data_IF_443781541476
#
_entry.id   IF_443781541476
#
_cell.length_a   1.000
_cell.length_b   1.000
_cell.length_c   1.000
_cell.angle_alpha   90.00
_cell.angle_beta   90.00
_cell.angle_gamma   90.00
#
_symmetry.space_group_name_H-M   'P 1'
#
loop_
_entity.id
_entity.type
_entity.pdbx_description
1 polymer ?
#
# COMPACT_ATOMS: atom_id res chain seq x y z
N UNK A 1 6.91 0.35 14.88
CA UNK A 1 6.09 0.13 14.16
C UNK A 1 5.71 -1.39 14.18
N UNK A 2 4.21 -1.61 13.41
CA UNK A 2 3.20 -2.17 13.81
C UNK A 2 2.97 -3.05 12.72
N UNK A 3 2.97 -2.64 11.43
CA UNK A 3 3.14 -2.97 10.03
C UNK A 3 4.20 -2.99 9.12
N UNK A 4 4.52 -3.56 8.51
CA UNK A 4 5.70 -3.89 7.38
C UNK A 4 4.63 -3.98 6.34
N UNK A 5 5.03 -3.33 5.06
CA UNK A 5 5.21 -3.24 3.94
C UNK A 5 6.58 -3.05 2.74
N UNK A 6 6.09 -3.32 1.51
CA UNK A 6 7.39 -3.55 0.53
C UNK A 6 6.33 -2.59 -0.67
N UNK A 7 6.73 -2.12 -0.87
CA UNK A 7 6.33 -1.43 -2.68
C UNK A 7 6.40 -2.78 -3.52
N UNK A 8 5.77 -1.94 -4.58
CA UNK A 8 5.51 -2.53 -6.31
C UNK A 8 5.77 -1.57 -7.37
N UNK A 9 7.08 -2.14 -7.64
CA UNK A 9 7.79 -1.29 -9.08
C UNK A 9 8.67 -2.48 -10.49
N UNK A 10 8.04 -1.91 -11.31
CA UNK A 10 8.51 -2.57 -12.79
C UNK A 10 9.57 -1.87 -13.86
N UNK A 11 10.10 -2.35 -14.48
CA UNK A 11 10.44 -1.40 -15.92
C UNK A 11 11.45 0.01 -14.91
N UNK A 12 12.57 -0.13 -14.43
CA UNK A 12 12.53 1.49 -13.63
C UNK A 12 14.22 1.19 -13.63
N UNK A 13 15.04 1.78 -14.06
CA UNK A 13 16.41 2.65 -14.04
C UNK A 13 17.23 2.48 -13.11
N UNK A 14 16.61 2.53 -11.70
CA UNK A 14 17.36 2.56 -10.76
C UNK A 14 16.82 1.08 -9.88
N UNK A 15 17.50 1.22 -9.05
CA UNK A 15 17.44 -0.72 -8.07
C UNK A 15 16.53 -0.70 -7.01
N UNK A 16 15.74 -1.42 -7.76
CA UNK A 16 14.33 -1.83 -7.05
C UNK A 16 14.30 -3.17 -6.77
N UNK A 17 14.44 -3.75 -5.33
CA UNK A 17 14.19 -5.07 -5.10
C UNK A 17 12.62 -5.61 -5.45
N UNK A 18 12.65 -6.65 -5.77
CA UNK A 18 11.44 -7.43 -6.43
C UNK A 18 10.74 -8.04 -5.02
N UNK A 19 9.24 -7.34 -4.97
CA UNK A 19 8.57 -6.93 -3.45
C UNK A 19 8.39 -8.63 -2.68
N UNK A 20 8.08 -9.40 -3.51
CA UNK A 20 7.85 -10.98 -2.79
C UNK A 20 9.24 -11.65 -1.95
N UNK A 21 10.19 -11.55 -3.02
CA UNK A 21 11.91 -11.97 -2.39
C UNK A 21 12.16 -11.03 -1.15
N UNK A 22 11.87 -10.37 -1.33
CA UNK A 22 12.89 -9.00 -0.13
C UNK A 22 11.81 -9.19 1.05
N UNK A 23 10.59 -9.30 0.65
CA UNK A 23 9.44 -9.44 2.36
C UNK A 23 10.08 -10.96 2.71
N UNK A 24 9.89 -11.72 1.93
CA UNK A 24 10.25 -12.72 2.90
C UNK A 24 11.87 -13.04 3.22
N UNK A 25 12.15 -12.24 2.84
CA UNK A 25 13.66 -12.05 3.35
C UNK A 25 13.46 -11.23 5.27
N UNK A 26 12.97 -10.29 5.35
CA UNK A 26 12.37 -9.23 6.03
C UNK A 26 11.64 -9.77 7.26
N UNK A 27 10.88 -10.90 6.68
CA UNK A 27 9.61 -11.85 7.80
C UNK A 27 10.73 -12.29 8.78
N UNK A 28 11.64 -12.87 7.93
CA UNK A 28 12.77 -13.68 9.19
C UNK A 28 12.66 -13.00 10.50
N UNK A 29 12.84 -11.38 10.30
CA UNK A 29 12.92 -10.73 11.35
C UNK A 29 11.56 -10.04 12.14
N UNK A 30 10.41 -10.08 11.11
CA UNK A 30 9.65 -9.84 11.74
C UNK A 30 8.33 -10.44 12.45
N UNK A 31 8.64 -10.36 14.12
CA UNK A 31 7.94 -11.32 14.86
C UNK A 31 6.15 -10.84 15.01
N UNK A 32 5.59 -11.53 14.11
CA UNK A 32 4.02 -11.89 14.58
C UNK A 32 3.14 -10.51 14.21
N UNK A 33 3.24 -9.36 13.83
CA UNK A 33 3.24 -8.48 13.26
C UNK A 33 2.41 -8.08 12.12
N UNK A 34 1.41 -7.80 11.73
CA UNK A 34 0.97 -7.18 10.18
C UNK A 34 1.97 -6.98 9.58
N UNK A 35 2.12 -7.93 8.14
CA UNK A 35 3.18 -7.15 7.30
C UNK A 35 2.17 -7.74 5.85
N UNK A 36 2.86 -7.15 4.36
CA UNK A 36 2.56 -7.42 3.39
C UNK A 36 3.61 -6.79 2.09
N UNK A 37 2.59 -6.88 1.25
CA UNK A 37 3.06 -6.07 0.07
C UNK A 37 2.18 -5.23 -0.97
N UNK A 38 2.80 -4.35 -1.76
CA UNK A 38 1.51 -3.66 -3.14
C UNK A 38 2.01 -4.69 -3.99
N UNK A 39 0.98 -4.80 -4.40
CA UNK A 39 1.01 -5.51 -5.93
C UNK A 39 0.24 -4.75 -7.38
N UNK A 40 1.16 -4.64 -8.33
CA UNK A 40 0.15 -3.70 -9.82
C UNK A 40 -0.42 -5.02 -10.12
N UNK A 41 -1.66 -5.45 -9.86
CA UNK A 41 -2.46 -6.49 -10.09
C UNK A 41 -2.22 -6.98 -11.69
N UNK A 42 -2.63 -5.87 -12.49
CA UNK A 42 -2.34 -5.91 -14.26
C UNK A 42 -0.86 -6.65 -14.43
N UNK A 43 -0.31 -6.46 -14.02
CA UNK A 43 1.01 -6.38 -14.67
C UNK A 43 1.79 -7.95 -13.65
N UNK A 44 0.99 -8.59 -13.12
CA UNK A 44 1.03 -9.65 -12.55
C UNK A 44 0.06 -11.14 -13.14
N UNK A 45 0.89 -12.20 -13.34
CA UNK A 45 -0.14 -13.52 -13.66
C UNK A 45 -0.72 -13.87 -11.95
N UNK A 46 -2.18 -14.23 -12.85
CA UNK A 46 -2.83 -14.14 -10.87
C UNK A 46 -2.51 -15.73 -10.02
N UNK A 47 -2.82 -16.66 -10.94
CA UNK A 47 -2.14 -17.81 -10.59
C UNK A 47 -0.44 -17.97 -9.70
N UNK A 48 0.35 -17.29 -10.59
CA UNK A 48 1.78 -17.16 -9.99
C UNK A 48 1.40 -16.62 -8.66
N UNK A 49 0.71 -15.49 -8.80
CA UNK A 49 0.92 -14.27 -7.48
C UNK A 49 0.18 -15.18 -6.43
N UNK A 50 -1.05 -15.87 -6.41
CA UNK A 50 -1.76 -16.24 -5.51
C UNK A 50 -1.09 -17.20 -4.88
N UNK A 51 -0.42 -18.18 -5.49
CA UNK A 51 0.90 -18.71 -4.68
C UNK A 51 1.93 -18.17 -3.93
N UNK A 52 2.53 -17.28 -4.74
CA UNK A 52 3.32 -16.06 -4.12
C UNK A 52 2.93 -16.03 -2.51
N UNK A 53 1.49 -15.02 -2.98
CA UNK A 53 1.08 -14.55 -1.38
C UNK A 53 0.50 -15.75 -0.66
N UNK A 54 0.24 -16.59 -0.76
CA UNK A 54 -0.17 -18.01 0.13
C UNK A 54 0.90 -18.56 0.66
N UNK A 55 2.07 -18.87 0.20
CA UNK A 55 3.73 -18.74 0.58
C UNK A 55 3.89 -18.05 1.74
N UNK A 56 3.84 -16.92 1.18
CA UNK A 56 3.98 -15.66 2.62
C UNK A 56 3.78 -15.60 3.57
N UNK A 57 2.36 -16.03 3.66
CA UNK A 57 1.46 -16.06 4.67
C UNK A 57 1.36 -17.29 5.08
N UNK A 58 1.59 -18.57 5.19
CA UNK A 58 2.01 -19.65 5.88
C UNK A 58 3.41 -19.38 6.69
N UNK A 59 3.98 -18.90 5.96
CA UNK A 59 5.54 -18.44 6.59
C UNK A 59 5.62 -17.41 7.83
N UNK A 60 4.43 -16.69 7.63
CA UNK A 60 4.83 -15.52 8.52
C UNK A 60 3.30 -15.84 9.68
N UNK A 61 3.86 -15.79 11.02
CA UNK A 61 2.94 -16.21 12.06
C UNK A 61 2.46 -14.49 12.04
N UNK A 62 1.21 -14.22 11.61
CA UNK A 62 0.61 -12.80 11.94
C UNK A 62 -0.69 -12.73 10.39
N UNK A 63 -0.90 -11.21 10.43
CA UNK A 63 -2.18 -10.74 9.38
C UNK A 63 -1.33 -10.71 8.15
N UNK A 64 -1.59 -10.98 7.17
CA UNK A 64 -1.28 -10.78 5.97
C UNK A 64 -1.93 -10.04 5.01
N UNK A 65 -1.50 -8.55 4.82
CA UNK A 65 -2.47 -7.61 4.00
C UNK A 65 -1.93 -7.89 2.52
N UNK A 66 -2.44 -8.23 1.98
CA UNK A 66 -2.06 -7.36 0.06
C UNK A 66 -2.77 -6.11 -0.45
N UNK A 67 -1.46 -5.01 -0.12
CA UNK A 67 -2.21 -3.94 -0.91
C UNK A 67 -2.04 -4.37 -2.39
N UNK A 68 -3.12 -3.86 -2.94
CA UNK A 68 -3.29 -3.64 -4.67
C UNK A 68 -3.41 -2.37 -5.20
N UNK A 69 -3.15 -2.34 -6.16
CA UNK A 69 -3.58 -1.27 -7.38
C UNK A 69 -3.34 -1.61 -8.80
N UNK A 70 -3.84 -0.57 -9.95
CA UNK A 70 -3.67 -0.72 -11.06
C UNK A 70 -2.42 -0.36 -12.02
N UNK A 71 -1.71 -0.18 -11.02
CA UNK A 71 -0.95 0.86 -11.89
C UNK A 71 -1.07 1.80 -12.83
N UNK A 72 -0.11 2.56 -13.71
CA UNK A 72 -0.22 3.81 -14.01
C UNK A 72 0.87 4.49 -14.75
N UNK A 73 1.88 3.62 -14.93
CA UNK A 73 3.10 4.35 -16.11
C UNK A 73 2.82 3.31 -17.15
N UNK A 74 2.93 4.31 -18.62
CA UNK A 74 2.59 3.61 -19.28
C UNK A 74 4.28 3.02 -20.03
N UNK A 75 5.25 2.91 -19.84
CA UNK A 75 6.41 2.61 -19.83
C UNK A 75 6.64 0.85 -19.10
N UNK A 76 5.64 1.25 -17.32
CA UNK A 76 6.08 0.47 -17.02
C UNK A 76 5.14 -0.96 -17.57
N UNK A 77 4.08 -0.56 -18.21
CA UNK A 77 2.64 -1.36 -19.02
C UNK A 77 3.22 -2.06 -20.11
N UNK A 78 3.94 -0.80 -21.01
CA UNK A 78 4.54 -1.44 -22.12
C UNK A 78 5.57 -2.10 -22.26
N UNK A 79 6.80 -2.39 -21.12
CA UNK A 79 7.68 -3.08 -21.02
C UNK A 79 7.46 -4.41 -20.33
N UNK A 80 5.81 -4.97 -19.57
CA UNK A 80 5.62 -6.03 -18.91
C UNK A 80 4.10 -6.68 -20.24
N UNK A 81 4.40 -5.54 -21.15
CA UNK A 81 3.51 -6.50 -22.59
C UNK A 81 1.97 -6.13 -21.96
N UNK A 82 1.46 -5.32 -21.33
CA UNK A 82 0.49 -5.09 -20.69
C UNK A 82 -0.18 -3.93 -21.27
N UNK A 83 -1.49 -4.20 -22.20
CA UNK A 83 -2.98 -3.06 -22.90
C UNK A 83 -2.94 -2.19 -21.70
N UNK A 84 -2.63 -1.29 -21.69
CA UNK A 84 -3.35 -0.45 -20.34
C UNK A 84 -4.62 0.19 -20.59
N UNK A 85 -5.52 0.02 -21.54
CA UNK A 85 -6.53 -0.24 -21.58
C UNK A 85 -7.56 -1.16 -21.11
N UNK A 86 -6.93 -2.18 -20.74
CA UNK A 86 -7.57 -3.44 -20.27
C UNK A 86 -7.14 -3.25 -18.52
N UNK A 87 -6.39 -2.41 -18.20
CA UNK A 87 -6.20 -2.95 -16.97
C UNK A 87 -6.79 -2.55 -15.73
N UNK A 88 -8.20 -2.13 -15.68
CA UNK A 88 -9.25 -2.03 -14.83
C UNK A 88 -9.61 -3.68 -15.26
N UNK A 89 -10.49 -4.21 -16.19
CA UNK A 89 -10.82 -5.22 -16.28
C UNK A 89 -9.90 -6.26 -15.52
N UNK A 90 -8.79 -6.14 -16.03
CA UNK A 90 -7.55 -7.16 -15.60
C UNK A 90 -7.19 -7.50 -14.21
N UNK A 91 -7.25 -6.07 -13.17
CA UNK A 91 -7.50 -5.90 -11.97
C UNK A 91 -8.51 -6.57 -11.30
N UNK A 92 -9.85 -6.84 -11.98
CA UNK A 92 -11.00 -7.04 -11.14
C UNK A 92 -11.17 -8.54 -11.41
N UNK A 93 -10.84 -9.00 -12.79
CA UNK A 93 -10.37 -10.70 -12.85
C UNK A 93 -9.57 -11.60 -11.98
N UNK A 94 -8.32 -10.68 -12.25
CA UNK A 94 -7.43 -11.03 -11.17
C UNK A 94 -7.61 -11.24 -9.88
N UNK A 95 -7.99 -10.15 -9.22
CA UNK A 95 -8.41 -10.31 -7.91
C UNK A 95 -9.80 -11.17 -7.53
N UNK A 96 -10.76 -11.70 -8.50
CA UNK A 96 -11.83 -12.50 -8.58
C UNK A 96 -10.71 -13.84 -8.51
N UNK A 97 -10.09 -14.02 -9.44
CA UNK A 97 -9.45 -15.64 -9.99
C UNK A 97 -8.39 -16.44 -8.72
N UNK A 98 -7.98 -14.71 -7.88
CA UNK A 98 -7.02 -15.29 -6.38
C UNK A 98 -8.18 -15.40 -5.33
N UNK A 99 -8.78 -14.96 -5.55
CA UNK A 99 -9.76 -14.93 -4.06
C UNK A 99 -10.34 -16.67 -4.16
N UNK A 100 -10.34 -16.77 -5.65
CA UNK A 100 -11.31 -18.55 -5.33
C UNK A 100 -10.13 -19.29 -5.27
N UNK A 101 -9.18 -19.20 -6.02
CA UNK A 101 -7.63 -19.51 -5.63
C UNK A 101 -7.55 -19.91 -4.42
N UNK A 102 -7.63 -18.78 -3.51
CA UNK A 102 -7.26 -18.86 -2.05
C UNK A 102 -8.60 -19.47 -1.06
N UNK A 103 -9.70 -19.87 -1.52
CA UNK A 103 -10.61 -20.49 -0.95
C UNK A 103 -10.95 -21.96 -1.40
N UNK A 104 -9.43 -22.30 -2.11
CA UNK A 104 -9.45 -23.80 -2.82
C UNK A 104 -10.00 -24.45 -3.71
N UNK A 105 -10.76 -23.68 -4.12
CA UNK A 105 -11.28 -23.79 -6.05
C UNK A 105 -10.30 -24.14 -6.89
N UNK A 106 -10.65 -24.33 -7.92
CA UNK A 106 -10.54 -24.75 -9.00
C UNK A 106 -11.35 -23.56 -10.30
N UNK A 107 -10.27 -22.92 -10.83
CA UNK A 107 -10.31 -22.07 -11.61
C UNK A 107 -10.05 -22.20 -12.98
N UNK A 108 -11.14 -22.03 -13.83
CA UNK A 108 -11.26 -21.86 -15.19
C UNK A 108 -11.37 -20.48 -15.68
N UNK A 109 -10.41 -20.03 -16.51
CA UNK A 109 -11.13 -18.48 -16.92
C UNK A 109 -10.40 -17.83 -18.64
N UNK A 110 -10.80 -17.47 -19.23
CA UNK A 110 -10.44 -17.45 -20.78
C UNK A 110 -10.69 -16.17 -21.78
N UNK A 111 -10.13 -14.99 -20.79
CA UNK A 111 -10.45 -13.55 -20.73
C UNK A 111 -8.91 -12.45 -21.25
N UNK A 112 -8.17 -13.09 -20.49
CA UNK A 112 -7.13 -12.48 -19.94
C UNK A 112 -5.89 -13.08 -20.14
N UNK A 113 -6.27 -14.44 -19.23
CA UNK A 113 -5.08 -15.71 -19.02
C UNK A 113 -5.60 -16.86 -19.41
N UNK A 114 -5.57 -17.73 -20.14
CA UNK A 114 -6.11 -19.00 -20.44
C UNK A 114 -5.57 -20.15 -19.38
N UNK A 115 -6.53 -19.84 -18.58
CA UNK A 115 -6.28 -20.84 -17.06
C UNK A 115 -7.34 -22.46 -17.80
N UNK A 116 -6.66 -23.46 -17.26
CA UNK A 116 -7.75 -24.61 -17.77
C UNK A 116 -7.20 -25.31 -15.96
N UNK A 117 -8.41 -25.24 -15.16
CA UNK A 117 -8.59 -26.15 -13.80
C UNK A 117 -7.16 -25.81 -12.81
N UNK A 118 -6.66 -24.46 -13.05
CA UNK A 118 -5.88 -23.61 -12.26
C UNK A 118 -6.42 -24.01 -10.69
N UNK A 119 -5.23 -24.20 -9.96
CA UNK A 119 -5.44 -24.59 -8.52
C UNK A 119 -4.19 -24.51 -8.07
N UNK A 120 -3.82 -23.96 -6.75
CA UNK A 120 -2.77 -23.60 -6.21
C UNK A 120 -2.35 -24.92 -4.42
N UNK A 121 -1.03 -24.93 -3.58
CA UNK A 121 -1.19 -25.18 -2.85
C UNK A 121 0.32 -24.37 -2.18
N UNK A 122 0.65 -24.19 -1.21
CA UNK A 122 -0.74 -24.00 0.20
C UNK A 122 -1.86 -23.15 -0.18
N UNK A 123 -2.77 -23.92 0.41
CA UNK A 123 -3.75 -22.62 0.36
C UNK A 123 -3.25 -21.75 1.78
N UNK A 124 -3.59 -20.60 1.94
CA UNK A 124 -3.33 -19.71 2.79
C UNK A 124 -4.06 -20.62 4.18
N UNK A 125 -3.08 -20.01 5.08
CA UNK A 125 -3.22 -20.37 6.53
C UNK A 125 -4.49 -19.23 7.46
N UNK A 126 -4.54 -18.46 6.98
CA UNK A 126 -5.62 -17.48 7.21
C UNK A 126 -6.44 -16.20 6.75
N UNK A 127 -6.93 -15.66 6.43
CA UNK A 127 -7.56 -14.93 5.42
C UNK A 127 -6.91 -13.63 4.68
N UNK A 128 -6.50 -13.78 3.72
CA UNK A 128 -5.75 -12.67 2.77
C UNK A 128 -6.62 -11.42 2.95
N UNK A 129 -6.46 -10.15 3.60
CA UNK A 129 -6.98 -8.99 3.86
C UNK A 129 -6.43 -8.22 2.33
N UNK A 130 -7.42 -7.52 1.78
CA UNK A 130 -6.84 -6.69 0.60
C UNK A 130 -7.49 -4.98 0.85
N UNK A 131 -6.22 -4.26 0.71
CA UNK A 131 -6.38 -2.71 0.77
C UNK A 131 -6.29 -2.88 -0.95
N UNK A 132 -7.45 -2.07 -1.47
CA UNK A 132 -6.84 -1.28 -2.42
C UNK A 132 -6.51 0.16 -2.36
N UNK A 133 -5.59 0.43 -3.50
CA UNK A 133 -4.97 1.60 -3.65
C UNK A 133 -6.17 2.76 -4.57
N UNK A 134 -6.54 3.57 -4.42
CA UNK A 134 -7.42 4.69 -4.83
C UNK A 134 -7.64 5.69 -4.40
N UNK A 135 -8.20 6.99 -5.99
CA UNK A 135 -7.70 8.30 -5.88
C UNK A 135 -9.06 8.56 -6.74
N UNK A 136 -9.36 8.17 -7.52
CA UNK A 136 -10.45 8.63 -8.33
C UNK A 136 -11.53 8.16 -7.74
N UNK A 137 -12.84 8.86 -7.93
CA UNK A 137 -14.38 8.16 -7.38
C UNK A 137 -14.51 7.06 -7.68
N UNK A 138 -14.64 6.25 -9.28
CA UNK A 138 -15.08 5.79 -9.81
C UNK A 138 -14.16 4.18 -9.14
N UNK A 139 -12.84 4.51 -8.80
CA UNK A 139 -12.04 3.58 -8.12
C UNK A 139 -12.03 3.56 -6.81
N UNK A 140 -12.41 4.78 -5.75
CA UNK A 140 -13.21 4.24 -4.76
C UNK A 140 -13.89 3.72 -4.27
N UNK A 141 -15.21 4.09 -4.92
CA UNK A 141 -16.30 2.97 -5.34
C UNK A 141 -16.02 1.55 -5.58
N UNK A 142 -15.30 1.84 -6.38
CA UNK A 142 -14.52 -0.05 -6.63
C UNK A 142 -14.28 -0.64 -5.17
N UNK A 143 -13.17 0.22 -4.80
CA UNK A 143 -12.39 -0.36 -3.58
C UNK A 143 -13.48 -0.69 -2.46
N UNK A 144 -14.56 0.18 -2.22
CA UNK A 144 -15.85 0.10 -1.48
C UNK A 144 -16.79 -1.60 -1.43
N UNK A 145 -16.31 -1.98 -2.68
CA UNK A 145 -17.09 -2.81 -3.29
C UNK A 145 -16.33 -4.43 -3.20
N UNK A 146 -15.18 -3.85 -3.17
CA UNK A 146 -14.32 -5.39 -3.78
C UNK A 146 -13.42 -5.97 -2.31
N UNK A 147 -13.01 -4.66 -1.60
CA UNK A 147 -11.67 -4.53 -0.62
C UNK A 147 -11.80 -4.92 1.22
N UNK A 148 -11.19 -5.43 1.40
CA UNK A 148 -11.51 -5.24 2.93
C UNK A 148 -11.11 -3.59 3.87
N UNK A 149 -10.26 -2.77 3.13
CA UNK A 149 -9.62 -1.58 2.71
C UNK A 149 -9.31 -0.94 2.13
N UNK A 150 -9.17 0.49 2.70
CA UNK A 150 -8.79 1.38 1.27
C UNK A 150 -7.41 1.81 1.73
N UNK A 151 -6.27 2.08 0.97
CA UNK A 151 -5.24 2.79 0.63
C UNK A 151 -5.21 4.48 0.29
N UNK A 152 -5.30 5.66 0.67
CA UNK A 152 -5.10 6.70 0.42
C UNK A 152 -3.94 7.20 -0.33
N UNK A 153 -3.54 7.89 -1.42
CA UNK A 153 -2.25 8.23 -1.90
C UNK A 153 -1.48 9.09 -1.27
N UNK A 154 -0.51 9.12 -1.34
CA UNK A 154 0.84 9.97 -0.78
C UNK A 154 0.70 11.16 -1.25
N UNK A 155 0.15 11.61 -2.64
CA UNK A 155 0.11 12.55 -3.14
C UNK A 155 -0.88 13.77 -2.50
N UNK A 156 -1.82 13.34 -2.34
CA UNK A 156 -2.75 13.84 -1.57
C UNK A 156 -2.76 15.12 -0.49
N UNK A 157 -3.20 16.24 -1.00
CA UNK A 157 -3.03 17.01 0.45
C UNK A 157 -3.90 16.42 1.40
N UNK A 158 -3.61 16.93 2.59
CA UNK A 158 -4.27 16.57 3.78
C UNK A 158 -6.11 16.66 3.70
N UNK A 159 -6.40 17.73 2.49
CA UNK A 159 -7.62 18.55 2.63
C UNK A 159 -8.61 17.32 1.21
N UNK A 160 -7.35 16.77 0.49
CA UNK A 160 -8.24 15.91 -0.73
C UNK A 160 -8.18 14.90 -0.08
N UNK A 161 -7.38 14.14 1.17
CA UNK A 161 -7.29 12.95 1.93
C UNK A 161 -8.41 12.41 2.53
N UNK A 162 -9.07 13.89 3.06
CA UNK A 162 -10.17 13.60 3.91
C UNK A 162 -11.56 13.83 2.76
N UNK A 163 -11.48 14.59 1.72
CA UNK A 163 -12.52 14.72 0.71
C UNK A 163 -12.37 12.95 0.09
N UNK A 164 -11.73 12.18 0.20
CA UNK A 164 -11.71 11.30 -0.52
C UNK A 164 -11.58 10.26 0.45
N UNK A 165 -11.55 10.49 1.81
CA UNK A 165 -11.77 9.70 3.00
C UNK A 165 -13.86 9.82 2.70
N UNK A 166 -14.12 10.88 2.81
CA UNK A 166 -15.62 11.05 2.71
C UNK A 166 -16.28 10.12 1.63
N UNK A 167 -16.08 10.17 0.38
CA UNK A 167 -15.95 9.56 -0.55
C UNK A 167 -16.35 7.76 -0.73
N UNK A 168 -15.15 7.48 0.75
CA UNK A 168 -14.91 5.53 0.61
C UNK A 168 -16.18 5.74 1.53
N UNK A 169 -16.14 6.24 2.42
CA UNK A 169 -17.23 6.33 3.61
C UNK A 169 -18.74 6.19 3.06
N UNK A 170 -19.08 7.06 2.11
CA UNK A 170 -20.27 7.15 1.49
C UNK A 170 -20.33 5.31 0.85
N UNK A 171 -19.54 5.28 0.22
CA UNK A 171 -19.96 4.45 -0.72
C UNK A 171 -19.29 2.94 -0.42
N UNK A 172 -18.77 2.78 0.75
CA UNK A 172 -19.14 2.02 1.61
C UNK A 172 -20.30 1.56 2.47
N UNK A 173 -21.12 2.50 3.20
CA UNK A 173 -22.27 2.87 2.85
C UNK A 173 -23.78 2.32 2.29
N UNK A 174 -23.22 2.53 0.81
CA UNK A 174 -23.75 2.43 -0.46
C UNK A 174 -23.76 0.77 -0.62
N UNK A 175 -22.67 -0.04 -0.31
CA UNK A 175 -22.54 -1.33 -0.70
C UNK A 175 -22.75 -1.85 0.96
N UNK A 176 -23.27 -1.80 1.69
CA UNK A 176 -23.40 -1.80 3.24
C UNK A 176 -22.32 -2.90 3.58
N UNK A 177 -21.06 -2.26 3.78
CA UNK A 177 -19.14 -2.96 3.82
C UNK A 177 -18.82 -1.88 5.37
N UNK A 178 -18.34 -2.53 5.84
CA UNK A 178 -17.66 -1.77 7.13
C UNK A 178 -16.41 -2.10 6.86
N UNK A 179 -15.54 -1.48 6.56
CA UNK A 179 -14.04 -1.48 6.10
C UNK A 179 -13.19 -2.08 7.03
N UNK A 180 -12.20 -2.97 7.06
CA UNK A 180 -10.85 -3.09 8.20
C UNK A 180 -10.39 -2.14 8.64
N UNK A 181 -9.85 -1.20 7.37
CA UNK A 181 -8.96 -0.55 7.40
C UNK A 181 -9.12 0.59 6.71
N UNK A 182 -8.95 1.82 7.14
CA UNK A 182 -8.93 3.48 6.35
C UNK A 182 -7.67 3.71 6.59
N UNK A 183 -6.66 3.28 5.35
CA UNK A 183 -5.50 3.91 5.61
C UNK A 183 -4.92 4.82 4.89
N UNK A 184 -3.86 5.69 5.16
CA UNK A 184 -3.39 6.56 4.18
C UNK A 184 -1.76 6.87 4.29
N UNK A 185 -0.87 6.60 3.17
CA UNK A 185 0.27 6.56 2.78
C UNK A 185 0.52 7.99 3.32
N UNK A 186 1.95 7.96 3.87
CA UNK A 186 2.68 9.39 4.00
C UNK A 186 4.51 9.30 3.47
N UNK A 187 4.66 10.22 2.42
CA UNK A 187 6.16 10.13 2.91
C UNK A 187 6.45 11.14 3.69
N UNK A 188 7.40 10.57 4.82
CA UNK A 188 8.02 11.41 5.67
C UNK A 188 9.71 11.84 6.19
N UNK A 189 9.63 12.41 6.82
CA UNK A 189 10.80 13.07 7.48
C UNK A 189 10.92 13.62 9.09
N UNK A 190 11.33 13.07 9.27
CA UNK A 190 11.48 13.11 10.82
C UNK A 190 12.90 13.96 11.63
N UNK A 191 12.85 15.03 11.86
CA UNK A 191 14.42 15.48 12.16
C UNK A 191 14.64 15.64 13.53
N UNK A 192 15.58 16.14 14.58
CA UNK A 192 16.08 16.50 15.61
C UNK A 192 15.54 17.75 16.20
N UNK A 193 15.38 18.48 14.83
CA UNK A 193 15.27 20.01 15.30
C UNK A 193 14.15 20.86 13.97
N UNK A 194 13.13 21.85 14.35
CA UNK A 194 12.44 22.07 13.42
C UNK A 194 13.04 22.76 12.30
N UNK A 195 14.05 23.50 12.62
CA UNK A 195 14.98 23.69 11.50
C UNK A 195 15.69 22.92 10.72
N UNK A 196 16.47 21.83 11.11
CA UNK A 196 16.63 20.94 10.48
C UNK A 196 15.46 20.29 9.33
N UNK A 197 14.36 19.91 10.21
CA UNK A 197 13.08 19.57 9.72
C UNK A 197 13.10 20.54 8.18
N UNK A 198 12.70 22.00 8.29
CA UNK A 198 12.03 22.98 7.42
C UNK A 198 13.52 23.46 6.05
N UNK A 199 14.58 22.79 6.64
CA UNK A 199 15.81 22.91 5.58
C UNK A 199 15.66 21.66 4.19
N UNK A 200 15.24 20.77 5.29
CA UNK A 200 15.00 19.25 4.23
C UNK A 200 13.55 19.80 3.77
N UNK A 201 12.66 20.17 4.17
CA UNK A 201 11.13 20.29 3.38
C UNK A 201 11.73 21.14 1.81
N UNK A 202 12.22 22.69 2.49
CA UNK A 202 12.42 23.37 1.50
C UNK A 202 13.21 22.84 0.32
N UNK A 203 14.59 21.90 0.81
CA UNK A 203 15.28 21.14 -0.21
C UNK A 203 14.23 20.02 -0.75
N UNK A 204 13.49 19.45 -0.59
CA UNK A 204 12.62 18.35 -1.37
C UNK A 204 11.87 19.14 -2.47
N UNK A 205 11.01 20.26 -1.73
CA UNK A 205 10.14 21.02 -2.24
C UNK A 205 10.73 21.53 -3.65
N UNK A 206 12.14 22.23 -3.65
CA UNK A 206 13.32 22.57 -4.74
C UNK A 206 13.09 21.69 -5.12
N UNK A 207 13.74 20.29 -5.21
CA UNK A 207 13.45 19.25 -6.21
C UNK A 207 12.36 18.92 -6.73
N UNK A 208 11.13 19.25 -6.37
CA UNK A 208 10.01 18.23 -6.86
C UNK A 208 9.83 16.81 -6.55
N UNK A 209 10.12 16.95 -5.25
CA UNK A 209 9.94 15.76 -4.78
C UNK A 209 9.15 14.51 -5.42
N UNK A 210 9.34 13.88 -6.15
CA UNK A 210 8.28 12.98 -6.80
C UNK A 210 7.15 13.31 -7.14
N UNK A 211 7.10 15.23 -7.52
CA UNK A 211 5.95 15.73 -8.29
C UNK A 211 4.46 15.85 -7.27
N UNK A 212 4.68 15.42 -5.84
CA UNK A 212 4.13 15.63 -4.76
C UNK A 212 3.74 17.47 -4.04
N UNK A 213 2.76 17.68 -4.04
CA UNK A 213 2.70 18.86 -3.68
C UNK A 213 3.28 19.23 -2.09
N UNK A 214 3.66 20.48 -2.23
CA UNK A 214 4.38 20.76 -0.33
C UNK A 214 3.63 20.37 0.82
N UNK A 215 2.35 20.29 0.77
CA UNK A 215 1.29 19.89 1.92
C UNK A 215 0.67 18.36 2.08
N UNK A 216 1.46 17.33 0.81
CA UNK A 216 1.10 16.03 1.05
C UNK A 216 2.69 15.14 1.91
N UNK A 217 3.61 16.39 1.89
CA UNK A 217 4.84 16.19 2.88
C UNK A 217 4.78 16.27 4.20
N UNK A 218 5.23 14.75 4.84
CA UNK A 218 5.34 15.90 6.17
C UNK A 218 6.72 15.52 6.74
N UNK A 219 7.24 16.34 7.14
CA UNK A 219 8.44 17.09 7.63
C UNK A 219 8.58 17.87 8.77
N UNK A 220 8.87 17.00 9.98
CA UNK A 220 9.19 17.92 11.47
C UNK A 220 9.75 17.11 12.13
N UNK A 221 10.03 18.22 13.07
CA UNK A 221 10.34 17.25 14.57
C UNK A 221 9.13 16.32 15.43
N UNK A 222 9.65 15.63 15.98
CA UNK A 222 8.82 14.18 16.93
C UNK A 222 7.09 14.96 16.97
N UNK A 223 7.37 15.95 17.63
CA UNK A 223 5.91 17.08 18.17
C UNK A 223 5.12 17.21 16.82
N UNK A 224 5.96 17.64 15.89
CA UNK A 224 4.67 18.22 14.37
C UNK A 224 4.40 16.84 13.69
N UNK A 225 5.63 15.75 14.04
CA UNK A 225 4.90 14.43 12.96
C UNK A 225 3.76 13.64 13.70
N UNK A 226 3.91 13.91 15.51
CA UNK A 226 2.33 13.66 16.10
C UNK A 226 1.59 14.43 15.73
N UNK A 227 1.70 15.21 15.72
CA UNK A 227 -0.08 16.42 15.85
C UNK A 227 -0.37 16.12 14.59
N UNK A 228 0.40 15.96 13.27
CA UNK A 228 -0.04 15.67 11.91
C UNK A 228 -0.93 14.45 11.48
N UNK A 229 -0.12 13.42 12.87
CA UNK A 229 -0.69 12.03 12.29
C UNK A 229 -2.00 12.59 13.38
N UNK A 230 -2.09 13.15 14.50
CA UNK A 230 -3.39 12.83 15.26
C UNK A 230 -4.38 13.40 14.63
N UNK A 231 -4.61 14.66 13.63
CA UNK A 231 -5.17 14.69 12.67
C UNK A 231 -5.99 14.04 11.65
N UNK A 232 -5.18 13.21 11.13
CA UNK A 232 -5.20 12.32 10.12
C UNK A 232 -6.14 11.54 10.90
N UNK A 233 -5.90 11.05 12.54
CA UNK A 233 -7.05 9.79 13.04
C UNK A 233 -8.43 10.67 13.71
N UNK A 234 -8.04 11.83 13.77
CA UNK A 234 -9.92 12.70 14.12
C UNK A 234 -10.10 12.51 12.96
N UNK A 235 -9.95 12.75 11.51
CA UNK A 235 -10.95 12.57 10.70
C UNK A 235 -10.86 11.42 10.18
N UNK A 236 -10.47 10.19 11.16
CA UNK A 236 -10.98 8.98 11.04
C UNK A 236 -9.98 8.08 9.86
N UNK A 237 -8.85 8.47 9.75
CA UNK A 237 -8.00 7.45 9.32
C UNK A 237 -7.69 6.23 10.69
N UNK A 238 -7.73 4.99 10.52
CA UNK A 238 -6.98 3.94 10.66
C UNK A 238 -5.52 3.62 11.04
N UNK A 239 -4.92 3.79 9.88
CA UNK A 239 -3.42 3.48 9.57
C UNK A 239 -2.56 4.58 8.96
N UNK A 240 -1.65 4.96 9.05
CA UNK A 240 -0.46 5.86 8.27
C UNK A 240 0.59 4.52 7.99
N UNK A 241 0.23 4.56 6.73
CA UNK A 241 1.52 3.78 5.82
C UNK A 241 3.02 4.54 6.09
N UNK A 242 3.56 4.49 6.46
CA UNK A 242 4.68 5.37 6.29
C UNK A 242 6.20 5.15 4.83
N UNK A 243 6.40 6.46 4.42
CA UNK A 243 8.00 6.01 3.86
C UNK A 243 8.54 7.22 4.33
N UNK A 244 10.03 6.67 4.49
CA UNK A 244 11.27 7.31 5.00
C UNK A 244 11.34 8.34 3.19
N UNK A 245 11.41 9.81 3.27
CA UNK A 245 11.94 10.79 2.16
C UNK A 245 12.98 10.70 2.05
N UNK A 246 14.18 10.80 3.04
CA UNK A 246 15.79 10.46 2.47
C UNK A 246 16.54 9.35 1.67
N UNK A 247 17.03 9.75 0.94
CA UNK A 247 17.79 8.62 0.58
C UNK A 247 19.28 8.35 1.42
N UNK A 248 19.71 8.76 2.60
CA UNK A 248 20.47 8.71 3.28
C UNK A 248 19.89 8.00 4.49
N UNK A 249 20.40 7.03 4.77
CA UNK A 249 20.63 5.44 5.41
C UNK A 249 20.70 6.17 6.21
N UNK A 250 21.21 7.12 7.50
CA UNK A 250 21.33 7.25 9.09
C UNK A 250 20.28 8.49 9.12
N UNK A 251 19.87 8.79 8.12
CA UNK A 251 18.58 9.83 8.20
C UNK A 251 17.50 8.89 8.21
N UNK A 252 17.55 7.91 7.32
CA UNK A 252 16.38 6.83 7.72
C UNK A 252 15.96 5.96 8.76
N UNK A 253 17.28 5.84 9.06
CA UNK A 253 17.04 4.92 10.72
C UNK A 253 16.42 5.98 11.33
N UNK A 254 17.04 7.48 11.62
CA UNK A 254 16.66 8.03 12.48
C UNK A 254 15.77 8.59 12.52
N UNK A 255 14.39 8.75 11.66
CA UNK A 255 13.45 9.20 10.92
C UNK A 255 12.66 7.55 11.44
N UNK A 256 13.08 6.36 11.63
CA UNK A 256 12.28 5.00 11.40
C UNK A 256 12.38 5.17 12.95
N UNK A 257 13.52 5.53 14.08
CA UNK A 257 13.71 5.16 15.55
C UNK A 257 12.67 6.26 16.15
N UNK A 258 12.39 7.72 15.52
CA UNK A 258 11.60 8.68 15.84
C UNK A 258 10.19 8.05 15.99
N UNK A 259 10.13 7.62 14.82
CA UNK A 259 8.25 7.05 15.29
C UNK A 259 7.95 6.48 16.28
N UNK A 260 8.91 5.59 17.31
CA UNK A 260 8.44 5.50 18.34
C UNK A 260 8.29 6.08 19.90
N UNK A 261 8.57 7.59 19.51
CA UNK A 261 8.49 8.57 19.89
C UNK A 261 7.04 9.45 19.80
N UNK A 262 7.03 9.30 18.79
CA UNK A 262 5.58 9.74 17.83
C UNK A 262 4.51 8.72 18.26
N UNK A 263 4.64 7.85 18.52
CA UNK A 263 4.04 6.93 18.91
C UNK A 263 3.76 7.48 20.43
N UNK A 264 4.54 7.14 21.30
CA UNK A 264 4.42 7.78 22.69
C UNK A 264 3.88 9.07 22.82
N UNK A 265 4.27 9.92 21.88
CA UNK A 265 3.19 11.07 22.16
C UNK A 265 1.49 10.88 21.99
N UNK A 266 1.05 9.76 20.92
CA UNK A 266 0.31 9.53 20.03
C UNK A 266 -0.46 8.70 21.74
N UNK A 267 -0.08 7.88 22.53
CA UNK A 267 -0.81 6.94 23.27
C UNK A 267 -0.59 6.16 22.68
N UNK A 268 -0.03 5.74 21.68
CA UNK A 268 -0.37 4.12 20.79
C UNK A 268 0.68 3.18 21.57
#
# INVERSE_FOLDING_TARGET
LDSLFVGDHHITDYAYYQNSPILGRMLAHWHGKPAGALYLLPLWHPVLLAEQISTLAAIMPGRFIMQCGLGGLPDQSAGMGIDMSQRVAMFEDSLAIMRQLWAGKTVSHDRFWHLENAHIAPLPAQDIEVWIGATAPAAINRTARLAEGWLGTPSATPQQAKEQLNQYRQACAEHQRTPSAVALRRDIFIAGSVNEAEAFRSHAVTKGYRGFPEEALICGDVSQVAAQFAEFSEAGFTDIVVRNMSSDQGQALATIEALSDVRRQLNL
#
